data_IF_035984432336
#
_entry.id   IF_035984432336
#
_cell.length_a   1.000
_cell.length_b   1.000
_cell.length_c   1.000
_cell.angle_alpha   90.00
_cell.angle_beta   90.00
_cell.angle_gamma   90.00
#
_symmetry.space_group_name_H-M   'P 1'
#
loop_
_entity.id
_entity.type
_entity.pdbx_description
1 polymer ?
#
# COMPACT_ATOMS: atom_id res chain seq x y z
N UNK A 1 20.25 5.53 6.98
CA UNK A 1 19.51 4.86 6.91
C UNK A 1 19.15 4.67 5.52
N UNK A 2 19.48 5.10 5.02
CA UNK A 2 19.53 5.04 3.12
C UNK A 2 19.57 4.03 2.64
N UNK A 3 21.20 3.51 2.99
CA UNK A 3 21.66 2.33 2.43
C UNK A 3 20.81 0.83 2.82
N UNK A 4 19.70 1.12 3.55
CA UNK A 4 19.36 0.00 4.41
C UNK A 4 17.77 -0.04 3.25
N UNK A 5 17.12 1.40 3.23
CA UNK A 5 16.19 1.66 2.48
C UNK A 5 16.45 0.86 1.00
N UNK A 6 17.30 1.02 0.05
CA UNK A 6 17.88 0.72 -1.10
C UNK A 6 18.27 -0.72 -0.64
N UNK A 7 18.77 -1.42 0.32
CA UNK A 7 18.66 -3.21 0.38
C UNK A 7 17.44 -3.60 0.94
N UNK A 8 16.31 -2.84 1.15
CA UNK A 8 14.83 -3.26 1.34
C UNK A 8 14.47 -3.13 0.00
N UNK A 9 14.39 -2.02 -0.95
CA UNK A 9 13.74 -2.05 -2.00
C UNK A 9 14.32 -2.89 -2.82
N UNK A 10 15.38 -3.37 -2.84
CA UNK A 10 16.26 -4.82 -4.07
C UNK A 10 15.72 -6.02 -3.11
N UNK A 11 15.17 -5.96 -2.33
CA UNK A 11 14.51 -7.02 -1.61
C UNK A 11 15.54 -7.99 -1.06
N UNK A 12 16.43 -7.18 -0.18
CA UNK A 12 17.71 -7.96 0.94
C UNK A 12 17.05 -7.91 1.99
N UNK A 13 17.09 -8.75 2.98
CA UNK A 13 17.09 -9.03 4.42
C UNK A 13 17.30 -7.59 5.10
N UNK A 14 16.41 -7.20 5.28
CA UNK A 14 16.77 -5.72 6.48
C UNK A 14 16.17 -6.17 7.55
N UNK A 15 16.65 -5.68 8.84
CA UNK A 15 15.89 -5.63 10.31
C UNK A 15 16.56 -4.38 10.74
N UNK A 16 14.92 -4.03 10.66
CA UNK A 16 15.63 -2.29 11.19
C UNK A 16 15.53 -2.42 12.99
N UNK A 17 16.51 -1.94 13.82
CA UNK A 17 16.96 -1.67 14.45
C UNK A 17 15.84 -0.61 15.49
N UNK A 18 14.66 -0.98 15.98
CA UNK A 18 13.49 -0.78 16.21
C UNK A 18 13.51 -0.40 17.85
N UNK A 19 14.51 -1.22 18.62
CA UNK A 19 13.95 -0.86 19.72
C UNK A 19 14.77 -0.16 20.65
N UNK A 20 16.13 0.21 19.89
CA UNK A 20 16.93 1.41 20.17
C UNK A 20 16.60 2.46 19.47
N UNK A 21 16.46 2.89 18.20
CA UNK A 21 15.91 3.87 17.19
C UNK A 21 14.92 3.92 16.59
N UNK A 22 13.49 3.78 16.90
CA UNK A 22 12.48 4.03 16.81
C UNK A 22 12.24 5.37 16.39
N UNK A 23 12.67 6.56 16.75
CA UNK A 23 12.68 7.52 16.80
C UNK A 23 13.42 7.96 15.74
N UNK A 24 14.50 7.92 15.59
CA UNK A 24 15.22 7.82 13.86
C UNK A 24 14.86 7.35 12.86
N UNK A 25 14.19 6.41 13.20
CA UNK A 25 13.40 5.92 11.97
C UNK A 25 12.35 6.09 11.51
N UNK A 26 11.73 7.33 12.83
CA UNK A 26 10.66 7.54 12.78
C UNK A 26 10.91 9.19 11.36
N UNK A 27 11.19 10.07 12.06
CA UNK A 27 12.07 11.16 11.56
C UNK A 27 12.56 10.96 10.38
N UNK A 28 13.48 9.48 10.18
CA UNK A 28 13.50 9.78 8.37
C UNK A 28 12.21 9.03 7.82
N UNK A 29 11.30 8.28 7.88
CA UNK A 29 10.30 8.26 7.20
C UNK A 29 9.54 8.97 7.08
N UNK A 30 9.01 10.30 7.81
CA UNK A 30 8.31 11.58 7.65
C UNK A 30 9.33 12.34 6.71
N UNK A 31 10.39 12.35 7.00
CA UNK A 31 11.16 13.36 5.88
C UNK A 31 11.11 12.82 4.56
N UNK A 32 11.27 10.87 4.29
CA UNK A 32 11.32 10.88 2.98
C UNK A 32 9.65 11.21 2.26
N UNK A 33 8.65 10.23 3.19
CA UNK A 33 7.24 10.97 2.57
C UNK A 33 6.76 11.92 2.55
N UNK A 34 7.50 12.79 3.27
CA UNK A 34 7.10 14.21 3.06
C UNK A 34 7.33 15.09 1.96
N UNK A 35 8.73 14.71 1.39
CA UNK A 35 9.36 15.38 -0.20
C UNK A 35 9.01 14.71 -0.97
N UNK A 36 8.17 13.09 -0.78
CA UNK A 36 7.73 12.39 -1.42
C UNK A 36 6.10 13.62 -1.91
N UNK A 37 5.91 13.60 -0.58
CA UNK A 37 4.38 14.41 -1.13
C UNK A 37 4.62 15.91 -1.71
N UNK A 38 5.24 16.66 -1.15
CA UNK A 38 5.81 17.88 -1.73
C UNK A 38 5.71 17.72 -3.22
N UNK A 39 6.57 17.03 -3.79
CA UNK A 39 6.90 16.40 -5.11
C UNK A 39 6.13 15.91 -6.29
N UNK A 40 4.75 15.66 -5.43
CA UNK A 40 3.72 15.36 -6.29
C UNK A 40 2.80 16.55 -6.48
N UNK A 41 2.79 17.99 -5.58
CA UNK A 41 1.81 19.11 -5.60
C UNK A 41 2.68 20.31 -6.20
N UNK A 42 4.22 20.11 -5.93
CA UNK A 42 4.95 21.37 -6.71
C UNK A 42 4.53 22.11 -7.75
N UNK A 43 4.15 21.36 -8.43
CA UNK A 43 3.78 21.81 -10.22
C UNK A 43 2.51 22.11 -10.48
N UNK A 44 1.89 21.74 -9.37
CA UNK A 44 0.07 22.16 -9.72
C UNK A 44 -0.18 23.44 -9.58
N UNK A 45 -1.16 24.27 -10.56
CA UNK A 45 -1.30 25.33 -10.15
C UNK A 45 -2.40 25.58 -9.10
N UNK A 46 -3.30 24.96 -9.10
CA UNK A 46 -4.83 24.74 -8.45
C UNK A 46 -4.51 23.83 -6.86
N UNK A 47 -3.36 23.61 -6.68
CA UNK A 47 -3.73 22.59 -5.16
C UNK A 47 -4.08 24.01 -3.83
N UNK A 48 -4.42 23.09 -3.05
CA UNK A 48 -4.70 23.55 -1.33
C UNK A 48 -2.80 23.81 -0.59
N UNK A 49 -3.11 24.41 -0.36
CA UNK A 49 -1.77 25.14 1.23
C UNK A 49 -1.15 24.16 1.77
N UNK A 50 -2.06 23.01 2.06
CA UNK A 50 -1.60 22.03 3.24
C UNK A 50 -1.22 21.03 1.73
N UNK A 51 -1.88 20.76 0.66
CA UNK A 51 -1.27 19.60 -0.44
C UNK A 51 0.07 19.81 -0.96
N UNK A 52 0.13 21.46 -1.08
CA UNK A 52 1.52 21.82 -1.43
C UNK A 52 2.72 22.22 0.01
N UNK A 53 2.05 21.82 1.17
CA UNK A 53 3.30 21.50 2.28
C UNK A 53 2.96 19.85 2.29
N UNK A 54 2.75 19.36 1.52
CA UNK A 54 3.01 17.63 1.66
C UNK A 54 2.02 17.02 3.20
N UNK A 55 1.20 17.61 3.77
CA UNK A 55 0.57 17.30 4.52
C UNK A 55 0.06 15.58 4.18
N UNK A 56 -0.87 15.56 3.02
CA UNK A 56 -1.73 14.56 2.50
C UNK A 56 -0.45 13.13 3.07
N UNK A 57 0.67 13.58 2.55
CA UNK A 57 1.43 12.56 2.58
C UNK A 57 1.76 11.39 4.02
N UNK A 58 1.61 12.38 4.87
CA UNK A 58 1.73 11.97 6.56
C UNK A 58 0.62 11.41 6.80
N UNK A 59 -0.52 12.20 6.84
CA UNK A 59 -1.58 11.29 7.24
C UNK A 59 -1.72 9.89 6.32
N UNK A 60 -1.68 9.89 5.07
CA UNK A 60 -1.78 8.78 4.47
C UNK A 60 -0.98 7.84 4.80
N UNK A 61 0.41 7.55 4.98
CA UNK A 61 1.25 6.54 5.57
C UNK A 61 1.00 6.41 7.21
N UNK A 62 0.09 7.39 8.40
CA UNK A 62 -0.13 6.72 9.71
C UNK A 62 -1.34 6.20 9.41
N UNK A 63 -2.46 7.03 8.43
CA UNK A 63 -3.42 5.92 8.03
C UNK A 63 -3.83 4.36 7.46
N UNK A 64 -3.06 4.50 6.53
CA UNK A 64 -2.55 3.26 5.54
C UNK A 64 -1.92 2.21 6.34
N UNK A 65 -0.55 2.67 7.42
CA UNK A 65 -0.57 2.05 8.56
C UNK A 65 -1.01 1.63 9.45
N UNK A 66 -2.36 2.02 9.78
CA UNK A 66 -3.28 1.64 11.09
C UNK A 66 -4.28 0.33 9.99
N UNK A 67 -4.84 1.08 9.07
CA UNK A 67 -5.28 0.11 8.20
C UNK A 67 -4.68 -1.51 8.00
N UNK A 68 -3.67 -1.32 7.44
CA UNK A 68 -2.66 -2.72 7.84
C UNK A 68 -2.52 -3.31 8.67
N UNK A 69 -2.30 -2.66 9.88
CA UNK A 69 -1.87 -2.93 11.26
C UNK A 69 -3.17 -3.92 11.27
N UNK A 70 -4.75 -3.24 11.79
CA UNK A 70 -5.84 -3.47 12.05
C UNK A 70 -6.02 -4.57 11.02
N UNK A 71 -5.88 -4.83 9.94
CA UNK A 71 -5.98 -6.32 8.82
C UNK A 71 -5.49 -7.14 9.36
N UNK A 72 -4.51 -6.91 9.61
CA UNK A 72 -3.68 -8.16 9.44
C UNK A 72 -3.71 -8.95 11.18
N UNK A 73 -3.82 -7.92 11.97
CA UNK A 73 -3.51 -8.39 13.72
C UNK A 73 -4.57 -9.67 13.70
N UNK A 74 -5.75 -9.58 13.35
CA UNK A 74 -6.72 -10.67 13.84
C UNK A 74 -5.95 -12.27 13.17
N UNK A 75 -5.07 -12.15 12.02
CA UNK A 75 -4.14 -13.17 12.00
C UNK A 75 -3.34 -14.11 12.68
N UNK A 76 -2.81 -13.09 13.52
CA UNK A 76 -2.02 -12.87 14.82
C UNK A 76 -0.65 -13.90 14.35
N UNK A 77 -0.34 -12.70 13.39
CA UNK A 77 1.55 -12.57 12.88
C UNK A 77 2.52 -12.86 14.06
N UNK A 78 3.88 -13.16 14.24
CA UNK A 78 4.04 -13.88 15.16
C UNK A 78 5.29 -12.61 15.51
N UNK A 79 5.71 -11.56 14.98
CA UNK A 79 6.01 -10.23 14.90
C UNK A 79 5.06 -9.32 14.17
N UNK A 80 4.29 -8.26 15.31
CA UNK A 80 3.59 -7.21 14.79
C UNK A 80 3.07 -6.22 15.84
N UNK A 81 4.05 -5.27 15.48
CA UNK A 81 3.84 -4.13 16.59
C UNK A 81 3.56 -3.20 15.31
N UNK A 82 2.75 -2.07 15.55
CA UNK A 82 2.32 -0.96 15.14
C UNK A 82 3.57 -0.07 14.37
N UNK A 83 4.81 -0.33 15.12
CA UNK A 83 5.96 0.55 15.01
C UNK A 83 6.79 -0.15 13.49
N UNK A 84 6.52 -1.26 13.75
CA UNK A 84 7.50 -1.92 12.13
C UNK A 84 6.30 -2.48 11.00
N UNK A 85 5.00 -1.96 11.39
CA UNK A 85 4.08 -1.71 10.11
C UNK A 85 4.32 -0.15 9.77
N UNK A 86 4.71 1.05 10.48
CA UNK A 86 4.78 2.31 9.92
C UNK A 86 6.30 2.37 9.65
N UNK A 87 7.25 1.67 10.27
CA UNK A 87 8.20 2.00 9.34
C UNK A 87 8.52 1.02 8.08
N UNK A 88 8.17 0.10 7.74
CA UNK A 88 7.50 -0.57 6.56
C UNK A 88 6.88 0.03 5.65
N UNK A 89 5.83 0.69 5.84
CA UNK A 89 4.70 1.65 4.99
C UNK A 89 5.86 2.61 4.97
N UNK A 90 6.62 3.19 5.68
CA UNK A 90 7.61 4.47 5.14
C UNK A 90 8.42 4.20 4.33
N UNK A 91 9.20 3.27 4.67
CA UNK A 91 10.45 2.60 4.01
C UNK A 91 9.66 2.64 2.48
N UNK A 92 8.72 2.39 2.23
CA UNK A 92 8.34 2.12 0.67
C UNK A 92 7.27 3.86 -0.06
N UNK A 93 8.07 4.41 0.75
CA UNK A 93 7.88 6.09 0.12
C UNK A 93 8.79 6.76 -1.22
N UNK A 94 9.73 5.89 -0.77
CA UNK A 94 10.70 6.19 -2.17
C UNK A 94 10.52 6.26 -3.03
N UNK A 95 10.34 4.67 -3.66
CA UNK A 95 9.49 4.17 -5.06
C UNK A 95 8.29 5.59 -5.40
N UNK A 96 7.52 6.22 -4.80
CA UNK A 96 6.60 7.37 -4.98
C UNK A 96 7.41 8.40 -5.30
N UNK A 97 8.53 8.84 -5.61
CA UNK A 97 9.22 9.66 -5.69
C UNK A 97 9.51 9.74 -7.26
N UNK A 98 8.97 8.37 -8.19
CA UNK A 98 9.62 8.37 -9.55
C UNK A 98 7.68 9.24 -9.98
N UNK A 99 6.89 9.70 -9.32
CA UNK A 99 5.95 9.82 -9.98
C UNK A 99 5.92 11.74 -9.22
N UNK A 100 7.21 12.33 -9.45
CA UNK A 100 7.55 13.30 -9.13
C UNK A 100 8.06 13.95 -10.22
N UNK A 101 8.59 13.24 -10.92
CA UNK A 101 9.10 13.45 -12.16
C UNK A 101 7.75 14.05 -13.68
N UNK A 102 7.70 15.30 -13.63
CA UNK A 102 7.08 15.89 -14.94
C UNK A 102 7.06 15.18 -16.03
N UNK A 103 6.80 13.98 -16.54
CA UNK A 103 7.22 13.76 -18.13
C UNK A 103 6.55 14.12 -19.09
N UNK A 104 5.64 14.92 -18.53
CA UNK A 104 4.38 15.78 -19.46
C UNK A 104 5.14 16.81 -20.20
N UNK A 105 6.03 17.40 -19.60
CA UNK A 105 7.16 18.42 -19.63
C UNK A 105 8.15 17.96 -21.11
N UNK A 106 8.01 17.00 -21.01
CA UNK A 106 9.52 16.21 -21.91
C UNK A 106 8.26 15.84 -23.16
N UNK A 107 7.49 15.19 -22.92
CA UNK A 107 6.77 14.26 -23.91
C UNK A 107 5.27 14.76 -24.36
N UNK A 108 5.26 14.22 -25.48
CA UNK A 108 3.78 14.17 -26.05
C UNK A 108 3.01 13.80 -25.52
N UNK A 109 1.45 14.21 -25.35
CA UNK A 109 0.43 13.95 -24.18
C UNK A 109 0.33 12.49 -24.06
N UNK A 110 -0.02 12.16 -24.78
CA UNK A 110 -0.65 10.14 -25.30
C UNK A 110 0.84 9.56 -24.65
N UNK A 111 2.30 9.56 -25.31
CA UNK A 111 3.16 9.14 -24.54
C UNK A 111 3.65 9.24 -22.83
N UNK A 112 3.07 10.34 -22.35
CA UNK A 112 3.43 11.07 -21.11
C UNK A 112 2.47 10.22 -20.24
N UNK A 113 0.98 10.17 -20.64
CA UNK A 113 0.23 9.01 -20.17
C UNK A 113 0.51 7.50 -20.25
N UNK A 114 0.89 7.25 -21.01
CA UNK A 114 1.02 6.26 -21.18
C UNK A 114 2.61 5.76 -20.30
N UNK A 115 3.59 6.48 -20.04
CA UNK A 115 4.44 6.51 -19.00
C UNK A 115 4.17 6.95 -17.09
N UNK A 116 3.29 7.35 -17.57
CA UNK A 116 2.78 7.77 -15.75
C UNK A 116 2.20 6.45 -15.21
N UNK A 117 0.81 6.05 -16.29
CA UNK A 117 0.26 4.81 -16.53
C UNK A 117 1.40 3.45 -15.87
N UNK A 118 2.44 3.90 -16.73
CA UNK A 118 3.72 2.53 -16.18
C UNK A 118 4.31 3.06 -15.03
N UNK A 119 4.86 4.13 -14.90
CA UNK A 119 5.27 4.10 -13.41
C UNK A 119 4.38 4.08 -12.36
N UNK A 120 3.20 4.14 -12.43
CA UNK A 120 1.96 3.69 -11.18
C UNK A 120 1.80 2.46 -11.26
N UNK A 121 1.51 1.35 -12.34
CA UNK A 121 1.74 0.17 -12.62
C UNK A 121 2.89 -0.51 -11.86
N UNK A 122 4.81 0.22 -12.37
CA UNK A 122 5.73 -0.48 -11.54
C UNK A 122 5.61 -0.32 -10.14
N UNK A 123 5.20 1.32 -9.64
CA UNK A 123 5.93 1.06 -8.09
C UNK A 123 4.75 0.60 -7.42
N UNK A 124 3.42 0.30 -8.24
CA UNK A 124 2.21 -0.26 -7.47
C UNK A 124 2.29 -1.77 -6.72
N UNK A 125 2.98 -2.49 -8.35
CA UNK A 125 3.71 -3.77 -8.15
C UNK A 125 4.87 -4.20 -7.43
N UNK A 126 5.70 -3.02 -7.19
CA UNK A 126 6.72 -2.89 -6.47
C UNK A 126 6.28 -2.96 -4.86
N UNK A 127 5.84 -2.09 -4.32
CA UNK A 127 5.26 -2.07 -3.18
C UNK A 127 4.41 -3.17 -3.22
N UNK A 128 3.38 -3.54 -3.41
CA UNK A 128 3.03 -5.14 -3.38
C UNK A 128 3.95 -6.06 -2.86
N UNK A 129 4.56 -6.37 -3.80
CA UNK A 129 6.22 -7.15 -3.72
C UNK A 129 6.61 -7.35 -1.90
N UNK A 130 7.00 -5.91 -1.83
CA UNK A 130 7.63 -6.01 -0.51
C UNK A 130 6.82 -6.06 0.25
N UNK A 131 5.26 -5.58 -0.08
CA UNK A 131 4.66 -5.98 1.28
C UNK A 131 4.03 -8.04 1.64
N UNK A 132 4.25 -8.12 -0.21
CA UNK A 132 4.05 -10.23 0.54
C UNK A 132 5.10 -10.21 1.12
N UNK A 133 6.38 -9.89 0.84
CA UNK A 133 7.74 -10.50 1.18
C UNK A 133 7.88 -9.73 2.55
N UNK A 134 6.92 -8.83 3.36
CA UNK A 134 7.26 -8.21 4.67
C UNK A 134 6.52 -9.04 5.78
N UNK A 135 5.13 -9.33 4.82
CA UNK A 135 4.17 -10.15 5.84
C UNK A 135 4.89 -11.89 5.65
N UNK A 136 5.25 -12.73 4.53
CA UNK A 136 5.88 -13.66 4.58
C UNK A 136 7.19 -13.90 5.46
N UNK A 137 8.39 -13.13 5.32
CA UNK A 137 9.58 -12.99 6.01
C UNK A 137 9.33 -12.40 7.12
N UNK A 138 9.01 -11.25 6.97
CA UNK A 138 8.72 -10.24 8.77
C UNK A 138 7.83 -10.72 9.67
N UNK A 139 6.23 -10.90 9.16
CA UNK A 139 5.67 -10.97 9.71
C UNK A 139 5.37 -12.22 10.51
N UNK A 140 5.82 -13.33 9.81
CA UNK A 140 5.66 -15.03 9.82
C UNK A 140 4.81 -15.86 9.39
N UNK A 141 4.21 -14.92 8.41
CA UNK A 141 2.83 -15.98 8.32
C UNK A 141 2.98 -16.77 6.77
N UNK A 142 2.16 -18.02 6.65
CA UNK A 142 2.33 -18.88 5.78
C UNK A 142 1.83 -18.32 4.77
N UNK A 143 2.01 -19.05 3.47
CA UNK A 143 1.76 -18.71 2.06
C UNK A 143 0.17 -18.13 1.58
N UNK A 144 -0.53 -19.09 2.09
CA UNK A 144 -1.74 -18.86 2.67
C UNK A 144 -2.76 -17.82 3.20
N UNK A 145 -2.13 -16.98 4.44
CA UNK A 145 -2.65 -16.18 5.14
C UNK A 145 -1.87 -14.88 4.65
N UNK A 146 -0.78 -14.96 4.13
CA UNK A 146 -0.04 -13.77 2.81
C UNK A 146 -0.47 -13.99 2.10
N UNK A 147 -1.21 -14.34 1.32
CA UNK A 147 -1.96 -14.15 0.15
C UNK A 147 -3.02 -13.58 0.71
N UNK A 148 -4.20 -14.04 1.16
CA UNK A 148 -5.02 -13.27 2.17
C UNK A 148 -5.01 -12.00 2.42
N UNK A 149 -4.02 -11.69 3.37
CA UNK A 149 -3.85 -10.61 3.94
C UNK A 149 -3.18 -9.80 3.00
N UNK A 150 -3.28 -10.27 1.47
CA UNK A 150 -2.53 -9.21 0.70
C UNK A 150 -3.45 -8.59 -0.30
N UNK A 151 -4.64 -9.87 -0.77
CA UNK A 151 -5.70 -9.30 -1.63
C UNK A 151 -6.48 -8.61 -0.96
N UNK A 152 -6.91 -8.62 0.33
CA UNK A 152 -8.08 -8.27 0.79
C UNK A 152 -7.77 -6.73 0.93
N UNK A 153 -6.99 -6.27 2.00
CA UNK A 153 -6.93 -4.66 1.89
C UNK A 153 -6.86 -3.92 0.39
N UNK A 154 -5.91 -4.76 -0.43
CA UNK A 154 -5.99 -4.27 -2.14
C UNK A 154 -7.24 -4.11 -2.52
N UNK A 155 -8.50 -5.43 -2.34
CA UNK A 155 -9.92 -5.42 -3.12
C UNK A 155 -10.44 -4.87 -2.00
N UNK A 156 -10.51 -4.28 -1.02
CA UNK A 156 -11.32 -3.55 -0.33
C UNK A 156 -11.24 -2.09 -0.23
N UNK A 157 -9.69 -1.53 -0.67
CA UNK A 157 -9.71 -0.20 -0.96
C UNK A 157 -10.61 -0.02 -2.23
N UNK A 158 -10.04 -0.46 -3.50
CA UNK A 158 -10.75 -0.48 -4.48
C UNK A 158 -12.00 -0.62 -4.72
N UNK A 159 -12.87 -1.60 -4.16
CA UNK A 159 -14.47 -1.70 -3.63
C UNK A 159 -15.19 -0.31 -2.88
N UNK A 160 -14.67 -0.04 -1.95
CA UNK A 160 -14.55 1.17 -1.40
C UNK A 160 -14.63 2.49 -2.44
N UNK A 161 -13.40 2.37 -3.05
CA UNK A 161 -13.19 3.22 -4.19
C UNK A 161 -14.53 3.70 -5.00
N UNK A 162 -14.86 2.20 -5.74
CA UNK A 162 -16.13 2.10 -6.43
C UNK A 162 -16.82 2.45 -5.57
N UNK A 163 -17.40 2.44 -4.86
CA UNK A 163 -19.15 2.69 -4.26
C UNK A 163 -19.17 4.38 -3.80
N UNK A 164 -17.72 4.25 -3.40
CA UNK A 164 -18.32 6.24 -3.29
C UNK A 164 -17.91 6.81 -4.70
N UNK A 165 -17.56 6.37 -5.56
CA UNK A 165 -17.49 7.06 -7.27
C UNK A 165 -15.91 7.92 -7.11
N UNK A 166 -15.23 7.44 -6.62
CA UNK A 166 -13.95 8.18 -5.86
C UNK A 166 -13.11 7.69 -7.01
N UNK A 167 -12.92 6.60 -8.14
CA UNK A 167 -12.31 6.17 -8.81
C UNK A 167 -11.71 6.69 -9.75
N UNK A 168 -13.08 7.33 -10.49
CA UNK A 168 -12.72 8.24 -12.23
C UNK A 168 -11.71 9.38 -11.01
N UNK A 169 -12.39 10.14 -9.78
CA UNK A 169 -11.46 11.18 -9.05
C UNK A 169 -9.88 10.90 -9.17
N UNK A 170 -9.62 9.42 -8.61
CA UNK A 170 -8.49 8.86 -8.03
C UNK A 170 -7.50 9.02 -9.38
N UNK A 171 -8.39 8.41 -10.54
CA UNK A 171 -7.12 8.14 -11.41
C UNK A 171 -7.36 9.31 -12.30
N UNK A 172 -7.70 10.39 -12.36
CA UNK A 172 -7.68 11.90 -12.85
C UNK A 172 -6.88 12.62 -12.42
N UNK A 173 -6.66 12.31 -11.31
CA UNK A 173 -5.67 13.06 -10.40
C UNK A 173 -4.56 12.17 -10.46
N UNK A 174 -4.54 10.88 -11.02
CA UNK A 174 -3.35 9.96 -10.65
C UNK A 174 -2.62 9.99 -11.90
N UNK A 175 -3.25 10.43 -13.24
CA UNK A 175 -3.16 9.90 -15.04
C UNK A 175 -2.63 11.41 -15.20
N UNK A 176 -2.61 12.82 -14.24
CA UNK A 176 -2.30 13.77 -15.27
C UNK A 176 -3.13 14.12 -15.98
N UNK A 177 -4.31 13.84 -16.19
CA UNK A 177 -5.62 14.21 -17.41
C UNK A 177 -6.13 15.50 -17.16
N UNK A 178 -5.63 16.76 -17.93
CA UNK A 178 -6.46 18.03 -17.67
C UNK A 178 -8.11 17.81 -18.90
N UNK A 179 -8.74 18.30 -17.68
CA UNK A 179 -10.37 18.21 -18.82
C UNK A 179 -10.00 19.19 -19.85
N UNK A 180 -10.31 17.90 -21.24
CA UNK A 180 -10.24 18.42 -22.63
C UNK A 180 -9.85 17.44 -23.57
N UNK A 181 -9.09 16.49 -23.11
CA UNK A 181 -8.72 15.03 -24.07
C UNK A 181 -9.74 13.81 -23.72
N UNK A 182 -10.72 14.07 -24.38
CA UNK A 182 -11.96 13.28 -24.47
C UNK A 182 -11.36 11.94 -24.99
N UNK A 183 -10.17 11.41 -26.36
CA UNK A 183 -10.21 10.23 -26.18
C UNK A 183 -9.37 9.59 -25.89
N UNK A 184 -8.86 9.93 -25.01
CA UNK A 184 -7.84 9.11 -23.97
C UNK A 184 -8.55 8.29 -22.46
N UNK A 185 -9.96 9.08 -22.54
CA UNK A 185 -10.98 8.29 -21.54
C UNK A 185 -10.73 7.11 -21.42
N UNK A 186 -10.84 6.59 -23.09
CA UNK A 186 -11.56 4.56 -23.32
C UNK A 186 -10.63 4.00 -22.39
N UNK A 187 -9.26 4.12 -22.94
CA UNK A 187 -8.40 3.26 -22.21
C UNK A 187 -8.38 3.05 -20.59
N UNK A 188 -8.67 4.01 -19.86
CA UNK A 188 -8.37 5.05 -18.15
C UNK A 188 -9.30 4.00 -17.99
N UNK A 189 -10.39 4.29 -18.55
CA UNK A 189 -11.61 4.04 -17.98
C UNK A 189 -11.72 2.41 -18.22
N UNK A 190 -11.06 1.93 -19.26
CA UNK A 190 -11.23 0.21 -19.40
C UNK A 190 -10.44 -0.66 -18.35
N UNK A 191 -9.04 0.15 -17.87
CA UNK A 191 -8.61 -0.57 -16.97
C UNK A 191 -9.06 0.18 -15.44
N UNK A 192 -9.40 0.77 -15.33
CA UNK A 192 -10.78 0.97 -13.65
C UNK A 192 -11.77 -0.04 -13.85
N UNK A 193 -12.41 0.09 -14.70
CA UNK A 193 -13.39 -1.07 -15.02
C UNK A 193 -13.04 -2.71 -14.56
N UNK A 194 -11.50 -2.68 -15.22
CA UNK A 194 -11.37 -4.23 -14.99
C UNK A 194 -10.84 -4.22 -14.06
N UNK A 195 -10.44 -3.40 -12.60
CA UNK A 195 -9.56 -3.49 -11.75
C UNK A 195 -11.14 -3.43 -10.61
N UNK A 196 -12.19 -2.69 -11.08
CA UNK A 196 -13.15 -2.86 -9.92
C UNK A 196 -13.81 -4.44 -10.00
N UNK A 197 -14.15 -4.68 -10.97
CA UNK A 197 -14.50 -6.34 -11.72
C UNK A 197 -13.87 -7.14 -10.96
N UNK A 198 -12.61 -7.17 -10.97
CA UNK A 198 -11.70 -7.95 -10.22
C UNK A 198 -11.72 -7.55 -8.61
N UNK A 199 -11.79 -7.06 -8.50
CA UNK A 199 -11.97 -6.07 -7.32
C UNK A 199 -13.09 -6.96 -6.09
N UNK A 200 -14.36 -6.69 -6.94
CA UNK A 200 -15.60 -7.19 -6.49
C UNK A 200 -15.44 -9.12 -6.38
N UNK A 201 -15.31 -9.01 -7.18
CA UNK A 201 -15.11 -10.86 -7.14
C UNK A 201 -13.71 -11.19 -6.19
N UNK A 202 -12.65 -10.64 -6.20
CA UNK A 202 -12.27 -10.92 -5.23
C UNK A 202 -12.31 -11.16 -3.66
N UNK A 203 -13.13 -9.52 -3.73
CA UNK A 203 -13.00 -9.31 -2.06
C UNK A 203 -14.25 -10.27 -1.47
N UNK A 204 -15.12 -10.48 -1.97
CA UNK A 204 -16.12 -11.58 -1.23
C UNK A 204 -14.93 -12.84 -0.67
N UNK A 205 -14.68 -13.67 -1.96
CA UNK A 205 -13.76 -14.67 -2.02
C UNK A 205 -12.77 -14.47 -0.78
N UNK A 206 -11.45 -13.62 -0.69
CA UNK A 206 -10.87 -13.03 0.37
C UNK A 206 -11.49 -13.23 1.73
N UNK A 207 -12.52 -12.16 1.93
CA UNK A 207 -13.43 -12.31 3.36
C UNK A 207 -13.40 -13.53 3.94
N UNK A 208 -14.36 -14.32 3.21
CA UNK A 208 -14.64 -15.53 3.48
C UNK A 208 -13.51 -16.44 3.91
N UNK A 209 -11.87 -16.32 2.84
CA UNK A 209 -10.91 -16.91 3.27
C UNK A 209 -10.27 -16.41 4.64
N UNK A 210 -10.25 -15.27 4.78
CA UNK A 210 -9.89 -14.22 6.32
C UNK A 210 -10.39 -14.57 6.99
N UNK A 211 -12.01 -14.81 7.29
CA UNK A 211 -12.54 -15.07 8.04
C UNK A 211 -12.40 -16.86 8.41
N UNK A 212 -12.62 -17.07 7.59
CA UNK A 212 -12.02 -19.25 7.99
C UNK A 212 -10.45 -19.03 8.70
N UNK A 213 -9.73 -18.05 8.11
CA UNK A 213 -8.31 -18.41 8.83
C UNK A 213 -8.35 -17.91 10.48
N UNK A 214 -9.50 -17.50 10.53
CA UNK A 214 -9.21 -15.94 11.78
C UNK A 214 -10.03 -17.20 12.64
N UNK A 215 -10.67 -18.10 12.20
CA UNK A 215 -11.72 -19.11 13.27
C UNK A 215 -11.07 -19.92 13.46
N UNK A 216 -10.14 -20.86 12.31
CA UNK A 216 -9.22 -21.63 12.61
C UNK A 216 -8.43 -21.60 13.90
N UNK A 217 -8.13 -20.60 13.25
CA UNK A 217 -6.62 -20.16 14.55
C UNK A 217 -7.60 -19.86 15.70
N UNK A 218 -8.18 -19.64 15.98
CA UNK A 218 -9.37 -18.96 17.64
C UNK A 218 -9.65 -20.73 18.11
N UNK A 219 -9.99 -21.92 17.21
CA UNK A 219 -10.58 -23.05 17.65
C UNK A 219 -8.65 -23.64 17.88
N UNK A 220 -8.22 -23.71 16.97
CA UNK A 220 -7.13 -24.25 17.50
C UNK A 220 -6.24 -24.08 18.90
N UNK A 221 -6.21 -22.86 19.21
CA UNK A 221 -6.08 -22.72 20.66
C UNK A 221 -6.90 -22.74 21.66
N UNK A 222 -8.53 -22.72 21.54
CA UNK A 222 -9.04 -22.95 22.54
C UNK A 222 -9.55 -24.48 22.29
N UNK A 223 -9.02 -25.35 21.24
CA UNK A 223 -8.34 -26.86 21.67
C UNK A 223 -7.80 -27.23 22.66
N UNK A 224 -7.74 -28.76 23.49
CA UNK A 224 -8.28 -29.17 24.81
C UNK A 224 -6.90 -29.42 25.46
N UNK A 225 -6.53 -28.56 26.52
CA UNK A 225 -5.71 -28.76 27.54
C UNK A 225 -6.71 -29.86 28.33
N UNK A 226 -7.59 -30.89 27.87
CA UNK A 226 -7.82 -32.10 28.68
C UNK A 226 -7.04 -32.88 29.42
N UNK A 227 -6.36 -32.39 30.62
CA UNK A 227 -5.75 -33.06 30.99
C UNK A 227 -5.72 -34.38 30.91
N UNK A 228 -4.45 -35.37 30.77
CA UNK A 228 -3.96 -36.17 30.99
C UNK A 228 -3.71 -36.51 32.76
N UNK A 229 -4.55 -36.56 33.49
CA UNK A 229 -4.61 -36.17 34.79
C UNK A 229 -6.03 -37.24 35.22
N UNK A 230 -5.71 -38.51 34.75
CA UNK A 230 -6.64 -39.74 35.60
C UNK A 230 -5.63 -40.70 35.49
N UNK A 231 -4.36 -40.85 35.87
CA UNK A 231 -4.30 -42.24 36.34
C UNK A 231 -4.02 -42.52 37.96
#
# INVERSE_FOLDING_TARGET
MLRLQFRFLFFRPVRPDLDGRFADWLVYIVIVSWLAGVGRYWDHPDAAAWQYAGLGSQVYVFVLAGFLYGVVRPLRPARWRYREVLVFVGLTALPGWLYAVPVERFLPLETAQAMNAGFLALVAAWRVALYVRFLYAGAGLDAFRTAVATVLPLSAIVVVLAILNLEHVVFDLMSGIREGAETANDLAYSVVVTLSVFAYLAFPVTLIAYLVAIFWRRAKIRGPDRGELRK
#
